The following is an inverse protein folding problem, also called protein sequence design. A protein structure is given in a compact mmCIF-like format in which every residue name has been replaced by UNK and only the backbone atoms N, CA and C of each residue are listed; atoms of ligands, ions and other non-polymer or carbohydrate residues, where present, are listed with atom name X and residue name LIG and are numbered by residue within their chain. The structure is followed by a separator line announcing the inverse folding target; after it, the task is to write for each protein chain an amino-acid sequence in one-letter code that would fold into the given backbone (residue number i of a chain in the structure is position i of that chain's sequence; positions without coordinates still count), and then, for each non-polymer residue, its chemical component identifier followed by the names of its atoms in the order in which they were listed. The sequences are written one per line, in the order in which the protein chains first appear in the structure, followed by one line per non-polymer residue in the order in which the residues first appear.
data_IF_019550262332
#
_entry.id   IF_019550262332
#
_cell.length_a   1.000
_cell.length_b   1.000
_cell.length_c   1.000
_cell.angle_alpha   90.00
_cell.angle_beta   90.00
_cell.angle_gamma   90.00
#
_symmetry.space_group_name_H-M   'P 1'
#
loop_
_entity.id
_entity.type
_entity.pdbx_description
1 polymer ?
#
# COMPACT_ATOMS: atom_id res chain seq x y z
N UNK A 1 -27.31 -35.71 -32.79
CA UNK A 1 -25.63 -34.72 -32.73
C UNK A 1 -25.55 -33.36 -32.87
N UNK A 2 -26.41 -32.67 -33.65
CA UNK A 2 -26.65 -31.63 -33.89
C UNK A 2 -27.03 -30.42 -32.45
N UNK A 3 -27.84 -30.89 -31.71
CA UNK A 3 -28.35 -30.23 -30.41
C UNK A 3 -27.12 -30.63 -29.66
N UNK A 4 -26.42 -31.91 -29.59
CA UNK A 4 -24.98 -31.77 -28.45
C UNK A 4 -24.41 -30.53 -28.94
N UNK A 5 -23.74 -30.73 -29.98
CA UNK A 5 -22.88 -30.03 -30.82
C UNK A 5 -22.98 -28.36 -30.69
N UNK A 6 -24.75 -27.97 -30.73
CA UNK A 6 -24.73 -26.72 -29.93
C UNK A 6 -24.60 -26.37 -28.88
N UNK A 7 -24.83 -26.95 -28.04
CA UNK A 7 -24.57 -26.69 -26.65
C UNK A 7 -23.05 -27.09 -25.96
N UNK A 8 -22.56 -27.44 -26.90
CA UNK A 8 -20.86 -28.23 -26.61
C UNK A 8 -20.32 -26.29 -27.48
N UNK A 9 -20.82 -25.95 -28.32
CA UNK A 9 -20.45 -24.08 -28.93
C UNK A 9 -21.06 -23.20 -27.93
N UNK A 10 -21.94 -23.34 -27.40
CA UNK A 10 -22.56 -21.89 -26.08
C UNK A 10 -21.46 -22.84 -24.91
N UNK A 11 -21.32 -23.59 -24.24
CA UNK A 11 -20.23 -24.31 -23.32
C UNK A 11 -19.42 -23.57 -23.65
N UNK A 12 -18.39 -23.70 -24.68
CA UNK A 12 -17.24 -22.83 -25.27
C UNK A 12 -17.32 -21.45 -24.87
N UNK A 13 -18.03 -21.18 -25.36
CA UNK A 13 -18.65 -19.18 -25.70
C UNK A 13 -18.55 -19.43 -24.23
N UNK A 14 -19.24 -19.71 -23.29
CA UNK A 14 -19.59 -19.34 -22.13
C UNK A 14 -18.20 -19.34 -21.17
N UNK A 15 -17.55 -20.48 -21.61
CA UNK A 15 -15.96 -20.36 -21.03
C UNK A 15 -15.15 -19.95 -21.12
N UNK A 16 -15.11 -19.29 -22.41
CA UNK A 16 -13.69 -18.32 -23.08
C UNK A 16 -14.37 -17.11 -22.41
N UNK A 17 -15.66 -16.62 -22.09
CA UNK A 17 -16.48 -15.55 -21.50
C UNK A 17 -16.27 -15.19 -20.36
N UNK A 18 -16.23 -16.69 -19.55
CA UNK A 18 -15.66 -16.40 -18.12
C UNK A 18 -13.86 -16.19 -17.73
N UNK A 19 -13.33 -16.84 -18.53
CA UNK A 19 -11.98 -16.98 -19.02
C UNK A 19 -11.46 -15.16 -18.99
N UNK A 20 -11.73 -14.33 -19.90
CA UNK A 20 -11.96 -13.15 -20.17
C UNK A 20 -12.22 -12.33 -19.13
N UNK A 21 -13.44 -12.64 -18.18
CA UNK A 21 -13.82 -11.85 -17.13
C UNK A 21 -12.65 -11.64 -16.07
N UNK A 22 -12.48 -13.05 -15.72
CA UNK A 22 -11.00 -13.69 -14.71
C UNK A 22 -10.06 -12.79 -14.98
N UNK A 23 -9.44 -12.66 -16.40
CA UNK A 23 -8.00 -12.35 -16.76
C UNK A 23 -8.25 -10.71 -16.60
N UNK A 24 -9.56 -9.80 -16.94
CA UNK A 24 -9.34 -8.55 -16.42
C UNK A 24 -9.50 -7.79 -15.50
N UNK A 25 -10.06 -8.77 -14.53
CA UNK A 25 -10.42 -8.59 -12.98
C UNK A 25 -8.93 -8.68 -12.39
N UNK A 26 -8.36 -9.27 -13.01
CA UNK A 26 -7.22 -10.23 -12.22
C UNK A 26 -5.98 -9.21 -12.38
N UNK A 27 -5.97 -8.49 -13.36
CA UNK A 27 -5.29 -7.01 -13.97
C UNK A 27 -5.52 -6.24 -12.88
N UNK A 28 -6.80 -5.67 -13.28
CA UNK A 28 -7.07 -4.66 -12.23
C UNK A 28 -6.83 -4.40 -10.71
N UNK A 29 -6.95 -6.02 -10.05
CA UNK A 29 -6.36 -6.51 -8.61
C UNK A 29 -5.15 -6.10 -8.62
N UNK A 30 -4.73 -6.95 -9.64
CA UNK A 30 -2.93 -6.71 -9.51
C UNK A 30 -2.88 -5.23 -9.45
N UNK A 31 -2.93 -4.64 -10.24
CA UNK A 31 -2.55 -3.19 -10.42
C UNK A 31 -2.30 -2.48 -9.11
N UNK A 32 -3.97 -2.70 -8.79
CA UNK A 32 -4.57 -1.80 -7.89
C UNK A 32 -3.80 -2.21 -6.15
N UNK A 33 -3.79 -3.55 -5.91
CA UNK A 33 -2.88 -3.89 -4.62
C UNK A 33 -1.85 -4.28 -4.79
N UNK A 34 -0.69 -4.74 -5.89
CA UNK A 34 0.58 -5.08 -5.63
C UNK A 34 1.57 -3.23 -6.14
N UNK A 35 0.52 -2.66 -7.52
CA UNK A 35 1.65 -1.15 -7.53
C UNK A 35 1.26 -0.78 -6.73
N UNK A 36 -0.06 -0.44 -5.63
CA UNK A 36 0.44 0.29 -4.82
C UNK A 36 1.30 -0.16 -3.64
N UNK A 37 1.83 -1.38 -3.27
CA UNK A 37 2.76 -1.51 -2.35
C UNK A 37 4.11 -1.74 -2.68
N UNK A 38 4.23 -1.87 -4.63
CA UNK A 38 5.78 -1.73 -4.62
C UNK A 38 5.87 0.19 -4.84
N UNK A 39 4.90 0.93 -5.49
CA UNK A 39 5.28 2.30 -5.10
C UNK A 39 5.61 2.92 -3.78
N UNK A 40 5.00 2.30 -2.89
CA UNK A 40 5.07 2.31 -1.23
C UNK A 40 6.39 2.04 -1.65
N UNK A 41 7.00 0.94 -1.61
CA UNK A 41 8.60 0.53 -1.03
C UNK A 41 9.04 1.52 -1.96
N UNK A 42 9.20 1.54 -3.00
CA UNK A 42 9.89 2.19 -3.81
C UNK A 42 10.12 3.43 -3.62
N UNK A 43 9.05 4.56 -2.51
CA UNK A 43 9.33 5.96 -2.40
C UNK A 43 9.53 5.80 -1.05
N UNK A 44 9.69 4.62 -0.50
CA UNK A 44 9.78 4.67 0.82
C UNK A 44 12.05 4.26 1.15
N UNK A 45 12.17 3.35 0.18
CA UNK A 45 13.68 3.17 -0.40
C UNK A 45 14.55 4.32 -0.51
N UNK A 46 14.02 4.91 -1.70
CA UNK A 46 14.34 6.10 -2.45
C UNK A 46 14.60 7.20 -1.15
N UNK A 47 13.40 7.59 -0.67
CA UNK A 47 13.38 8.81 0.03
C UNK A 47 13.50 8.70 1.36
N UNK A 48 12.95 7.42 2.52
CA UNK A 48 13.49 7.40 3.41
C UNK A 48 11.68 8.03 4.43
N UNK A 49 11.00 8.46 3.25
CA UNK A 49 9.67 9.47 3.50
C UNK A 49 8.37 8.40 3.43
N UNK A 50 7.21 8.82 4.33
CA UNK A 50 6.07 8.20 4.38
C UNK A 50 5.76 8.56 2.93
N UNK A 51 5.00 7.65 2.15
CA UNK A 51 5.00 7.58 0.90
C UNK A 51 3.39 8.70 0.89
N UNK A 52 3.45 9.85 -0.18
CA UNK A 52 2.25 10.43 -0.34
C UNK A 52 1.11 9.80 -0.44
N UNK A 53 0.93 8.39 -0.97
CA UNK A 53 -0.66 8.07 -1.28
C UNK A 53 -1.04 7.47 0.31
N UNK A 54 -0.25 7.37 1.42
CA UNK A 54 -0.96 7.12 2.91
C UNK A 54 -0.95 8.25 3.69
N UNK A 55 -0.15 9.94 2.87
CA UNK A 55 -0.56 10.75 3.87
C UNK A 55 -1.81 11.76 3.25
N UNK A 56 -2.17 11.46 2.23
CA UNK A 56 -3.13 12.44 1.95
C UNK A 56 -4.58 12.85 2.63
N UNK A 57 -5.15 11.78 2.89
CA UNK A 57 -6.31 11.59 3.67
C UNK A 57 -6.26 12.59 5.17
N UNK A 58 -4.49 11.77 5.69
CA UNK A 58 -4.46 11.54 7.25
C UNK A 58 -4.31 13.68 7.58
N UNK A 59 -3.32 13.38 6.41
CA UNK A 59 -2.92 15.46 6.93
C UNK A 59 -4.13 16.53 6.34
N UNK A 60 -4.80 16.01 5.35
CA UNK A 60 -6.19 16.76 5.48
C UNK A 60 -6.85 17.12 6.30
N UNK A 61 -7.29 15.91 6.97
CA UNK A 61 -8.54 15.24 8.32
C UNK A 61 -7.42 16.20 9.35
N UNK A 62 -6.38 16.09 9.89
CA UNK A 62 -5.79 16.26 10.96
C UNK A 62 -5.55 18.13 10.96
N UNK A 63 -4.97 18.56 10.00
CA UNK A 63 -4.77 20.37 9.33
C UNK A 63 -6.45 21.16 9.49
N UNK A 64 -7.36 20.34 8.92
CA UNK A 64 -8.82 21.25 9.47
C UNK A 64 -9.01 20.56 10.61
N UNK A 65 -8.71 20.03 11.98
CA UNK A 65 -9.71 19.98 12.83
C UNK A 65 -8.66 20.66 13.65
N UNK A 66 -7.29 20.85 13.28
CA UNK A 66 -6.20 21.90 13.92
C UNK A 66 -6.17 23.46 13.59
N UNK A 67 -7.27 23.69 13.05
CA UNK A 67 -7.03 24.59 12.23
C UNK A 67 -8.72 25.62 13.46
N UNK A 68 -9.31 24.45 13.28
CA UNK A 68 -10.58 24.92 14.35
C UNK A 68 -10.80 24.67 15.72
N UNK A 69 -9.55 23.98 16.02
CA UNK A 69 -9.47 23.26 17.88
C UNK A 69 -8.04 23.36 18.21
N UNK A 70 -7.16 24.18 17.58
CA UNK A 70 -6.09 24.42 17.86
C UNK A 70 -5.38 23.03 18.45
N UNK A 71 -4.32 23.02 19.18
CA UNK A 71 -3.61 22.44 20.19
C UNK A 71 -4.59 20.98 21.20
N UNK A 72 -5.77 21.00 20.74
CA UNK A 72 -6.91 20.32 21.73
C UNK A 72 -6.22 18.86 21.74
N UNK A 73 -6.48 18.41 22.99
CA UNK A 73 -6.31 16.63 23.34
C UNK A 73 -6.69 16.05 22.05
N UNK A 74 -8.13 16.41 21.83
CA UNK A 74 -8.76 15.36 20.30
C UNK A 74 -7.62 15.70 19.03
N UNK A 75 -6.88 16.51 19.05
CA UNK A 75 -5.87 16.71 17.34
C UNK A 75 -4.73 15.95 18.19
N UNK A 76 -4.51 15.66 19.41
CA UNK A 76 -3.08 15.48 19.93
C UNK A 76 -3.16 14.15 19.61
N UNK A 77 -4.47 13.11 20.15
CA UNK A 77 -4.89 11.64 19.37
C UNK A 77 -4.79 11.66 18.08
N UNK A 78 -5.64 12.71 17.43
CA UNK A 78 -5.44 12.03 15.74
C UNK A 78 -4.34 11.59 15.45
N UNK A 79 -3.52 12.33 16.27
CA UNK A 79 -1.94 12.78 15.53
C UNK A 79 -1.05 11.39 15.08
N UNK A 80 -1.34 11.02 17.20
CA UNK A 80 -1.00 9.75 17.18
C UNK A 80 -2.09 8.11 16.92
N UNK A 81 -2.86 8.22 16.31
CA UNK A 81 -3.79 7.82 15.75
C UNK A 81 -2.90 7.56 14.35
N UNK A 82 -2.62 8.55 13.55
CA UNK A 82 -1.88 8.93 12.08
C UNK A 82 -1.00 8.05 12.35
N UNK A 83 0.09 8.23 12.96
CA UNK A 83 1.43 7.50 13.18
C UNK A 83 1.46 5.90 13.46
N UNK A 84 0.19 5.66 14.40
CA UNK A 84 0.05 4.37 14.40
C UNK A 84 -0.58 3.38 13.59
N UNK A 85 -0.87 4.40 11.99
CA UNK A 85 -1.90 3.36 11.18
C UNK A 85 -0.43 3.74 10.43
N UNK A 86 -0.06 4.67 10.27
CA UNK A 86 1.56 4.86 9.00
C UNK A 86 2.64 3.86 9.66
N UNK A 87 2.56 3.27 11.01
CA UNK A 87 3.38 2.47 11.57
C UNK A 87 2.80 0.86 11.36
N UNK A 88 1.88 0.34 10.90
CA UNK A 88 1.22 -0.53 10.59
C UNK A 88 1.11 -1.14 9.17
N UNK A 89 1.09 0.09 8.66
CA UNK A 89 1.52 0.11 7.05
C UNK A 89 2.64 -0.40 6.75
N UNK A 90 3.86 -0.12 7.09
CA UNK A 90 5.20 -0.40 6.73
C UNK A 90 5.31 -1.75 7.70
N UNK A 91 4.65 -2.14 8.85
CA UNK A 91 4.98 -3.24 9.31
C UNK A 91 4.27 -4.24 7.84
N UNK A 92 2.96 -3.74 7.57
CA UNK A 92 2.41 -4.88 6.39
C UNK A 92 3.52 -5.19 5.60
N UNK A 93 4.44 -3.97 5.01
CA UNK A 93 5.04 -3.47 3.45
C UNK A 93 6.08 -4.42 4.12
N UNK A 94 6.72 -4.68 5.41
CA UNK A 94 8.22 -5.33 5.85
C UNK A 94 7.67 -7.07 5.68
N UNK A 95 6.59 -7.15 6.20
CA UNK A 95 5.86 -8.54 6.23
C UNK A 95 5.46 -9.27 5.03
N UNK A 96 4.99 -8.47 3.93
CA UNK A 96 4.47 -8.52 2.63
C UNK A 96 6.23 -9.35 2.12
N UNK A 97 6.90 -8.13 1.65
CA UNK A 97 8.56 -8.37 1.49
C UNK A 97 9.28 -9.78 1.79
N UNK A 98 9.24 -9.53 3.46
CA UNK A 98 9.34 -11.05 3.96
C UNK A 98 9.10 -12.46 3.09
N UNK A 99 7.89 -12.35 2.64
CA UNK A 99 6.92 -13.71 2.23
C UNK A 99 6.76 -13.58 0.57
N UNK A 100 7.08 -11.99 -0.13
CA UNK A 100 6.65 -12.42 -1.20
C UNK A 100 8.27 -12.98 -1.82
N UNK A 101 7.72 -13.72 -3.54
CA UNK A 101 8.92 -14.18 -3.96
C UNK A 101 8.70 -13.09 -5.43
N UNK A 102 8.44 -12.00 -5.02
CA UNK A 102 8.61 -10.70 -6.25
C UNK A 102 10.22 -10.41 -6.24
N UNK A 103 10.81 -10.84 -5.10
CA UNK A 103 12.04 -10.30 -5.13
C UNK A 103 13.13 -11.59 -5.06
N UNK A 104 13.22 -11.40 -6.40
CA UNK A 104 14.07 -13.08 -7.03
C UNK A 104 15.62 -13.39 -6.18
N UNK A 105 16.36 -11.60 -6.20
CA UNK A 105 17.77 -11.57 -5.93
C UNK A 105 17.59 -11.30 -4.20
N UNK A 106 18.42 -12.46 -3.05
CA UNK A 106 18.61 -12.76 -2.14
C UNK A 106 19.00 -11.05 -1.40
N UNK A 107 20.27 -10.87 -2.13
CA UNK A 107 20.89 -10.03 -1.60
C UNK A 107 20.20 -7.94 -1.88
N UNK A 108 19.32 -8.34 -2.85
CA UNK A 108 18.26 -6.71 -3.01
C UNK A 108 17.19 -7.21 -2.19
N UNK A 109 16.45 -8.37 -2.02
CA UNK A 109 15.68 -8.29 -1.23
C UNK A 109 16.25 -8.10 0.56
N UNK A 110 17.09 -7.97 1.07
CA UNK A 110 18.02 -8.41 2.10
C UNK A 110 18.04 -6.31 2.11
N UNK A 111 18.85 -5.48 1.13
CA UNK A 111 18.67 -4.45 1.25
C UNK A 111 17.54 -3.51 1.01
N UNK A 112 16.14 -3.85 0.64
CA UNK A 112 15.01 -3.30 0.73
C UNK A 112 14.38 -3.73 2.05
N UNK A 113 14.66 -4.84 2.75
CA UNK A 113 14.13 -5.16 3.94
C UNK A 113 14.82 -4.46 4.72
N UNK A 114 16.19 -4.04 5.08
CA UNK A 114 16.90 -3.35 5.86
C UNK A 114 16.43 -1.74 5.66
N UNK A 115 15.90 -1.23 4.55
CA UNK A 115 15.52 0.47 4.10
C UNK A 115 14.30 0.28 4.75
N UNK A 116 13.18 -0.76 4.77
CA UNK A 116 11.97 -0.53 5.61
C UNK A 116 11.83 -0.56 6.64
N UNK A 117 13.12 -1.54 7.18
CA UNK A 117 13.05 -1.57 8.77
C UNK A 117 13.90 -0.11 9.31
N UNK A 118 14.77 -0.06 8.52
CA UNK A 118 15.34 1.89 9.16
C UNK A 118 14.16 2.53 8.94
N UNK A 119 13.27 2.88 8.06
CA UNK A 119 12.38 3.63 7.75
C UNK A 119 11.62 3.73 9.18
N UNK A 120 11.37 2.49 9.32
CA UNK A 120 10.25 2.18 10.24
C UNK A 120 10.33 2.56 11.71
N UNK A 121 11.79 2.10 12.16
CA UNK A 121 12.58 3.03 13.00
C UNK A 121 12.33 4.25 13.73
N UNK A 122 12.90 4.64 12.17
CA UNK A 122 12.79 6.37 12.66
C UNK A 122 11.88 7.03 12.31
N UNK A 123 10.51 6.38 12.12
CA UNK A 123 9.26 6.88 12.28
C UNK A 123 8.29 6.56 13.49
N UNK A 124 9.25 5.80 13.95
CA UNK A 124 8.12 5.06 15.46
C UNK A 124 9.10 6.41 16.54
N UNK A 125 10.55 6.47 16.43
CA UNK A 125 11.35 7.67 17.30
C UNK A 125 10.52 9.19 17.24
N UNK A 126 9.95 9.39 15.59
CA UNK A 126 9.60 10.82 15.48
C UNK A 126 8.31 11.52 15.91
N UNK A 127 8.12 12.59 16.26
CA UNK A 127 6.29 12.60 16.26
C UNK A 127 5.78 13.08 15.40
N UNK A 128 4.94 13.34 15.28
CA UNK A 128 3.80 13.36 13.94
C UNK A 128 4.74 14.51 13.02
N UNK A 129 4.80 15.33 13.80
CA UNK A 129 5.30 16.86 12.77
C UNK A 129 6.49 17.24 12.31
N UNK A 130 7.68 16.01 12.93
CA UNK A 130 8.81 15.74 12.47
C UNK A 130 8.91 14.51 11.17
N UNK A 131 7.28 13.56 11.18
CA UNK A 131 7.32 12.73 10.15
C UNK A 131 6.67 13.26 8.71
N UNK A 132 6.18 14.44 8.76
CA UNK A 132 5.24 14.74 7.65
C UNK A 132 6.14 16.47 7.07
N UNK A 133 7.17 17.01 8.07
CA UNK A 133 7.92 18.51 7.73
C UNK A 133 9.23 17.82 7.02
N UNK A 134 9.44 16.62 6.24
CA UNK A 134 10.74 16.36 5.41
C UNK A 134 10.77 17.31 4.59
N UNK A 135 12.08 18.04 4.02
CA UNK A 135 11.99 19.69 3.28
C UNK A 135 12.11 18.52 2.03
N UNK A 136 11.16 19.28 0.62
CA UNK A 136 11.56 19.37 -0.51
C UNK A 136 13.06 19.15 -0.34
#
# INVERSE_FOLDING_TARGET
MLKISLIFLVFIAFFVLTLKVVIIQMGRLTDKYIGEKHRAIEEIVNTGKVPKAWMGKLEKRISSVSKTQGRSEKVLKMKMQAKTSILKKIDHLINYSKKSPFVQDKETKEILLNKLLEARRLWEEKDWEEIIASPE
#
